data_IF_937541185988
#
_entry.id   IF_937541185988
#
_cell.length_a   1.000
_cell.length_b   1.000
_cell.length_c   1.000
_cell.angle_alpha   90.00
_cell.angle_beta   90.00
_cell.angle_gamma   90.00
#
_symmetry.space_group_name_H-M   'P 1'
#
loop_
_entity.id
_entity.type
_entity.pdbx_description
1 polymer ?
#
# COMPACT_ATOMS: atom_id res chain seq x y z
N UNK A 1 -22.52 -1.34 -23.15
CA UNK A 1 -21.27 -2.31 -23.59
C UNK A 1 -21.06 -2.85 -22.03
N UNK A 2 -21.20 -4.04 -21.33
CA UNK A 2 -21.10 -4.51 -20.02
C UNK A 2 -19.82 -5.77 -19.88
N UNK A 3 -19.16 -5.78 -21.04
CA UNK A 3 -18.43 -7.12 -21.47
C UNK A 3 -17.56 -7.24 -20.47
N UNK A 4 -16.55 -6.13 -20.11
CA UNK A 4 -15.46 -5.96 -19.16
C UNK A 4 -15.35 -5.80 -17.68
N UNK A 5 -17.05 -5.18 -17.57
CA UNK A 5 -17.10 -4.92 -15.76
C UNK A 5 -17.71 -5.77 -14.44
N UNK A 6 -18.48 -7.01 -15.83
CA UNK A 6 -19.11 -7.93 -15.09
C UNK A 6 -17.69 -9.24 -15.07
N UNK A 7 -16.42 -9.16 -15.74
CA UNK A 7 -16.19 -10.35 -15.60
C UNK A 7 -14.79 -10.12 -15.14
N UNK A 8 -14.75 -11.41 -14.25
CA UNK A 8 -13.56 -11.49 -12.89
C UNK A 8 -12.19 -11.20 -13.36
N UNK A 9 -11.88 -11.69 -14.57
CA UNK A 9 -10.71 -11.82 -15.07
C UNK A 9 -10.24 -10.23 -15.17
N UNK A 10 -11.20 -9.33 -15.87
CA UNK A 10 -11.44 -8.42 -16.50
C UNK A 10 -11.12 -7.03 -14.86
N UNK A 11 -11.55 -7.33 -13.88
CA UNK A 11 -11.65 -6.74 -12.85
C UNK A 11 -10.09 -6.83 -11.76
N UNK A 12 -9.43 -8.55 -12.43
CA UNK A 12 -8.64 -8.51 -11.58
C UNK A 12 -7.18 -7.85 -12.13
N UNK A 13 -7.11 -8.12 -13.75
CA UNK A 13 -6.19 -7.43 -14.61
C UNK A 13 -6.29 -6.02 -13.73
N UNK A 14 -7.11 -5.20 -14.27
CA UNK A 14 -7.67 -3.46 -13.19
C UNK A 14 -7.25 -3.48 -11.78
N UNK A 15 -7.77 -4.39 -11.17
CA UNK A 15 -7.20 -4.61 -9.95
C UNK A 15 -5.37 -4.45 -9.95
N UNK A 16 -4.94 -5.01 -10.45
CA UNK A 16 -3.31 -5.50 -10.71
C UNK A 16 -2.82 -4.30 -11.41
N UNK A 17 -3.17 -3.43 -12.09
CA UNK A 17 -2.67 -2.58 -12.89
C UNK A 17 -3.01 -1.30 -11.72
N UNK A 18 -3.92 -0.64 -10.89
CA UNK A 18 -4.32 0.08 -10.58
C UNK A 18 -3.48 -0.23 -9.13
N UNK A 19 -3.19 -1.41 -8.37
CA UNK A 19 -2.12 -2.03 -7.42
C UNK A 19 -0.54 -1.35 -7.75
N UNK A 20 -0.43 -1.64 -9.01
CA UNK A 20 1.01 -1.28 -9.56
C UNK A 20 1.34 0.33 -10.01
N UNK A 21 0.29 1.06 -10.17
CA UNK A 21 0.25 2.71 -10.28
C UNK A 21 0.41 3.11 -8.94
N UNK A 22 -0.54 2.60 -7.85
CA UNK A 22 -0.77 2.95 -6.54
C UNK A 22 0.54 3.22 -6.19
N UNK A 23 1.92 1.82 -6.60
CA UNK A 23 3.39 1.88 -5.72
C UNK A 23 4.08 2.80 -6.55
N UNK A 24 4.00 3.04 -7.67
CA UNK A 24 4.73 3.57 -8.72
C UNK A 24 4.04 5.24 -8.41
N UNK A 25 3.41 5.96 -8.01
CA UNK A 25 2.71 7.19 -7.38
C UNK A 25 3.60 7.52 -6.28
N UNK A 26 3.59 6.36 -5.35
CA UNK A 26 3.78 6.37 -3.89
C UNK A 26 5.83 6.81 -3.69
N UNK A 27 6.06 5.80 -4.78
CA UNK A 27 7.93 6.14 -5.00
C UNK A 27 8.28 7.16 -5.73
N UNK A 28 7.32 7.64 -6.64
CA UNK A 28 7.60 9.14 -7.01
C UNK A 28 7.72 10.45 -6.14
N UNK A 29 6.80 9.89 -5.57
CA UNK A 29 6.09 10.98 -4.00
C UNK A 29 7.25 10.98 -2.93
N UNK A 30 7.21 9.54 -2.12
CA UNK A 30 8.29 9.85 -1.51
C UNK A 30 9.72 10.04 -1.68
N UNK A 31 9.99 9.38 -2.13
CA UNK A 31 11.35 9.26 -2.62
C UNK A 31 12.20 10.97 -2.82
N UNK A 32 11.96 11.57 -3.56
CA UNK A 32 12.67 13.33 -4.05
C UNK A 32 11.91 14.06 -2.77
N UNK A 33 10.64 13.99 -1.72
CA UNK A 33 10.41 14.75 -0.87
C UNK A 33 11.66 14.37 0.08
N UNK A 34 12.07 13.16 0.24
CA UNK A 34 13.32 13.23 1.16
C UNK A 34 14.69 13.37 0.98
N UNK A 35 14.79 13.26 -0.53
CA UNK A 35 16.16 13.79 -1.36
C UNK A 35 16.15 15.23 -1.47
N UNK A 36 14.78 16.48 -1.94
CA UNK A 36 15.12 17.45 -2.14
C UNK A 36 15.25 18.37 -0.57
N UNK A 37 16.58 19.03 -0.26
CA UNK A 37 16.09 19.53 0.75
C UNK A 37 15.10 20.94 0.63
N UNK A 38 14.39 20.81 1.86
CA UNK A 38 13.20 21.60 2.03
C UNK A 38 13.56 22.80 2.91
N UNK A 39 13.97 23.96 2.70
CA UNK A 39 14.43 24.95 3.14
C UNK A 39 12.92 25.63 4.04
N UNK A 40 12.47 24.23 5.29
CA UNK A 40 11.36 24.56 6.11
C UNK A 40 11.38 26.21 6.50
N UNK A 41 12.28 26.52 7.14
CA UNK A 41 12.48 28.03 7.33
C UNK A 41 13.56 28.81 6.63
N UNK A 42 13.02 30.24 6.25
CA UNK A 42 14.25 31.19 5.92
C UNK A 42 15.15 31.50 6.49
N UNK A 43 16.49 31.32 6.37
CA UNK A 43 17.46 31.93 7.01
C UNK A 43 17.56 31.13 8.37
N UNK A 44 16.86 29.71 7.79
CA UNK A 44 17.72 28.54 9.32
C UNK A 44 18.20 27.48 8.97
N UNK A 45 18.77 27.01 8.79
CA UNK A 45 19.64 25.62 8.57
C UNK A 45 19.41 24.68 9.47
N UNK A 46 18.46 24.46 10.06
CA UNK A 46 17.99 22.83 10.47
C UNK A 46 19.11 21.89 10.00
N UNK A 47 19.88 21.50 10.70
CA UNK A 47 20.92 20.44 10.64
C UNK A 47 20.13 19.42 11.18
N UNK A 48 19.13 18.69 10.77
CA UNK A 48 18.84 17.03 10.98
C UNK A 48 20.33 15.98 11.06
N UNK A 49 20.45 15.64 11.98
CA UNK A 49 21.17 14.16 12.11
C UNK A 49 20.56 12.87 11.00
N UNK A 50 19.40 13.05 10.06
CA UNK A 50 18.84 12.18 10.27
C UNK A 50 19.26 11.73 8.57
N UNK A 51 20.72 12.65 8.14
CA UNK A 51 20.39 12.16 5.99
C UNK A 51 19.64 12.48 5.49
N UNK A 52 18.59 14.08 5.91
CA UNK A 52 17.41 14.81 5.06
C UNK A 52 17.93 15.48 4.19
N UNK A 53 17.97 15.93 3.01
CA UNK A 53 18.51 16.34 1.72
C UNK A 53 19.93 16.32 1.49
N UNK A 54 20.51 15.14 1.46
CA UNK A 54 21.64 15.02 0.73
C UNK A 54 20.97 14.49 -0.46
N UNK A 55 22.40 14.48 -1.50
CA UNK A 55 22.39 13.81 -2.45
C UNK A 55 22.66 12.37 -2.61
N UNK A 56 21.64 11.83 -2.14
CA UNK A 56 21.58 10.23 -2.37
C UNK A 56 21.16 9.51 -3.36
N UNK A 57 21.67 8.95 -4.26
CA UNK A 57 21.42 8.09 -5.28
C UNK A 57 20.69 6.85 -4.76
N UNK A 58 18.88 6.73 -4.82
CA UNK A 58 18.56 5.70 -4.34
C UNK A 58 19.18 4.26 -5.24
N UNK A 59 18.96 3.44 -4.42
CA UNK A 59 19.59 2.10 -5.58
C UNK A 59 18.68 1.01 -4.50
N UNK A 60 17.55 -0.09 -5.38
CA UNK A 60 16.80 -0.68 -4.80
C UNK A 60 17.75 -2.07 -4.05
N UNK A 61 18.16 -2.21 -2.45
CA UNK A 61 18.67 -3.03 -2.12
C UNK A 61 18.00 -4.32 -1.54
N UNK A 62 18.81 -5.68 -1.92
CA UNK A 62 18.40 -6.78 -1.49
C UNK A 62 17.53 -7.12 0.03
N UNK A 63 17.58 -5.92 0.75
CA UNK A 63 17.10 -5.84 1.95
C UNK A 63 15.64 -5.21 1.63
N UNK A 64 15.44 -4.37 0.96
CA UNK A 64 13.94 -3.74 0.98
C UNK A 64 13.12 -4.80 0.09
N UNK A 65 13.92 -5.62 -0.28
CA UNK A 65 13.05 -6.94 -1.02
C UNK A 65 12.60 -7.99 -0.01
N UNK A 66 13.67 -8.16 0.92
CA UNK A 66 13.17 -9.18 2.23
C UNK A 66 12.07 -8.34 2.82
N UNK A 67 12.41 -6.75 3.12
CA UNK A 67 11.54 -5.82 4.18
C UNK A 67 9.92 -6.47 3.32
N UNK A 68 9.85 -6.18 1.99
CA UNK A 68 8.35 -6.36 1.25
C UNK A 68 7.93 -7.32 1.23
N UNK A 69 8.49 -8.37 0.68
CA UNK A 69 8.16 -9.73 1.16
C UNK A 69 7.74 -10.29 2.40
N UNK A 70 8.79 -9.91 3.82
CA UNK A 70 7.83 -10.10 5.22
C UNK A 70 6.92 -9.36 5.63
N UNK A 71 6.53 -7.88 4.70
CA UNK A 71 5.44 -7.47 5.10
C UNK A 71 4.24 -8.06 4.50
N UNK A 72 4.70 -8.14 3.31
CA UNK A 72 3.65 -9.44 2.48
C UNK A 72 3.19 -10.84 3.31
N UNK A 73 4.06 -11.12 3.94
CA UNK A 73 3.73 -12.48 4.17
C UNK A 73 3.20 -11.88 5.67
N UNK A 74 3.15 -11.04 6.74
CA UNK A 74 2.65 -10.93 8.30
C UNK A 74 1.17 -10.24 7.48
N UNK A 75 0.93 -9.51 6.74
CA UNK A 75 -0.35 -9.37 6.12
C UNK A 75 -1.08 -10.33 5.71
N UNK A 76 -1.00 -11.28 4.98
CA UNK A 76 -1.27 -12.81 4.80
C UNK A 76 -1.65 -13.70 5.80
N UNK A 77 -0.92 -13.73 6.68
CA UNK A 77 -0.63 -14.64 7.76
C UNK A 77 -1.60 -14.06 8.93
N UNK A 78 -1.84 -12.80 8.98
CA UNK A 78 -2.43 -11.81 9.88
C UNK A 78 -3.88 -12.13 9.20
N UNK A 79 -4.23 -11.71 7.92
CA UNK A 79 -5.39 -12.25 7.62
C UNK A 79 -5.83 -13.55 7.18
N UNK A 80 -5.36 -14.20 7.22
CA UNK A 80 -5.53 -15.82 7.53
C UNK A 80 -6.30 -16.08 8.53
N UNK A 81 -5.13 -15.51 9.72
CA UNK A 81 -5.31 -15.85 11.20
C UNK A 81 -7.24 -15.47 11.30
N UNK A 82 -7.16 -13.95 11.20
CA UNK A 82 -8.72 -13.28 11.16
C UNK A 82 -9.36 -13.82 10.73
N UNK A 83 -9.75 -14.89 9.81
CA UNK A 83 -10.89 -15.61 8.94
C UNK A 83 -10.69 -16.81 9.84
N UNK A 84 -9.68 -17.15 10.12
CA UNK A 84 -9.63 -18.63 11.09
C UNK A 84 -10.41 -18.33 12.70
N UNK A 85 -9.73 -16.89 12.76
CA UNK A 85 -10.44 -16.56 14.79
C UNK A 85 -11.74 -16.38 14.80
N UNK A 86 -12.29 -14.99 13.53
CA UNK A 86 -13.71 -14.44 13.56
C UNK A 86 -14.40 -15.00 12.66
N UNK A 87 -15.79 -15.30 12.64
CA UNK A 87 -16.76 -15.45 12.11
C UNK A 87 -17.26 -14.04 10.91
N UNK A 88 -16.39 -14.38 9.91
CA UNK A 88 -16.44 -13.12 8.86
C UNK A 88 -17.64 -13.15 8.30
N UNK A 89 -18.67 -14.28 8.46
CA UNK A 89 -20.20 -13.46 7.95
C UNK A 89 -20.82 -12.91 9.49
N UNK A 90 -21.58 -12.19 9.39
CA UNK A 90 -22.26 -11.51 10.07
C UNK A 90 -23.62 -12.33 10.08
N UNK A 91 -24.11 -13.04 11.07
CA UNK A 91 -25.16 -14.12 11.06
C UNK A 91 -26.66 -13.39 11.49
N UNK A 92 -25.79 -12.17 12.13
CA UNK A 92 -27.39 -11.42 12.34
C UNK A 92 -27.86 -10.18 11.13
N UNK A 93 -27.27 -10.26 10.16
CA UNK A 93 -27.46 -9.34 8.56
C UNK A 93 -28.28 -10.49 7.61
N UNK A 94 -27.90 -11.23 8.27
CA UNK A 94 -28.63 -12.56 7.14
C UNK A 94 -30.12 -12.85 7.26
N UNK A 95 -30.66 -12.46 8.08
CA UNK A 95 -32.11 -12.75 8.40
C UNK A 95 -32.81 -11.19 8.90
N UNK A 96 -33.12 -10.68 7.58
CA UNK A 96 -34.47 -10.19 7.60
C UNK A 96 -35.17 -10.56 5.68
N UNK A 97 -35.50 -11.44 6.19
CA UNK A 97 -36.39 -11.77 5.54
C UNK A 97 -37.62 -11.32 5.23
N UNK A 98 -38.48 -10.39 4.23
CA UNK A 98 -39.35 -9.19 4.38
C UNK A 98 -40.31 -10.23 4.09
N UNK A 99 -40.56 -11.32 4.85
CA UNK A 99 -42.15 -11.89 4.93
C UNK A 99 -42.47 -12.41 6.36
N UNK A 100 -41.55 -12.20 7.50
CA UNK A 100 -42.47 -12.29 8.49
C UNK A 100 -42.78 -10.97 9.19
#
# INVERSE_FOLDING_TARGET
NSATGASVRWILVAAWMQLMGVLMERYLIVIPAQILPQELLPGMEISSAFLDGQFATYCVSGLEWMYSIGLFGVVAFTYGLAIRLWPMLPEEALAKDPTS
#
